data_IF_363879691067
#
_entry.id   IF_363879691067
#
_cell.length_a   1.000
_cell.length_b   1.000
_cell.length_c   1.000
_cell.angle_alpha   90.00
_cell.angle_beta   90.00
_cell.angle_gamma   90.00
#
_symmetry.space_group_name_H-M   'P 1'
#
loop_
_entity.id
_entity.type
_entity.pdbx_description
1 polymer ?
#
# COMPACT_ATOMS: atom_id res chain seq x y z
N UNK A 1 29.39 3.10 -13.44
CA UNK A 1 29.01 2.84 -11.61
C UNK A 1 28.14 2.43 -11.39
N UNK A 2 28.23 1.21 -10.86
CA UNK A 2 26.80 0.67 -10.18
C UNK A 2 25.62 2.06 -9.51
N UNK A 3 24.19 1.64 -9.81
CA UNK A 3 23.27 2.63 -9.41
C UNK A 3 22.75 2.87 -8.22
N UNK A 4 22.75 3.56 -7.48
CA UNK A 4 22.23 3.63 -6.63
C UNK A 4 21.07 3.19 -6.03
N UNK A 5 20.55 2.54 -5.21
CA UNK A 5 19.31 1.68 -4.42
C UNK A 5 17.74 2.72 -5.21
N UNK A 6 18.01 4.28 -4.67
CA UNK A 6 17.26 5.52 -5.33
C UNK A 6 17.32 5.07 -6.95
N UNK A 7 18.15 5.13 -7.84
CA UNK A 7 18.52 5.11 -9.08
C UNK A 7 17.50 3.90 -9.68
N UNK A 8 18.09 3.02 -9.09
CA UNK A 8 17.90 1.70 -9.47
C UNK A 8 15.85 1.80 -9.42
N UNK A 9 15.35 1.98 -7.84
CA UNK A 9 14.17 2.23 -8.09
C UNK A 9 13.70 2.95 -9.03
N UNK A 10 13.76 4.25 -9.74
CA UNK A 10 13.60 5.05 -10.39
C UNK A 10 13.69 4.81 -11.60
N UNK A 11 14.77 3.93 -11.97
CA UNK A 11 14.86 3.73 -13.12
C UNK A 11 13.91 2.29 -13.94
N UNK A 12 14.00 1.58 -12.97
CA UNK A 12 12.90 0.69 -12.91
C UNK A 12 10.94 1.26 -12.93
N UNK A 13 10.88 2.03 -12.13
CA UNK A 13 9.74 2.68 -11.90
C UNK A 13 9.23 3.57 -13.73
N UNK A 14 10.70 3.84 -13.86
CA UNK A 14 10.44 4.41 -15.45
C UNK A 14 10.79 3.55 -16.53
N UNK A 15 10.70 2.36 -16.12
CA UNK A 15 11.00 1.41 -17.45
C UNK A 15 12.26 2.15 -18.48
N UNK A 16 13.06 3.02 -17.57
CA UNK A 16 14.45 3.10 -18.83
C UNK A 16 15.78 2.61 -18.36
N UNK A 17 15.82 1.13 -17.65
CA UNK A 17 16.64 0.27 -17.24
C UNK A 17 17.29 0.53 -15.97
N UNK A 18 17.06 -1.07 -15.37
CA UNK A 18 17.51 -1.17 -13.98
C UNK A 18 18.91 -2.23 -13.71
N UNK A 19 19.50 -2.19 -12.47
CA UNK A 19 20.23 -3.47 -12.68
C UNK A 19 19.65 -4.06 -11.69
N UNK A 20 18.43 -4.92 -11.45
CA UNK A 20 18.04 -5.40 -9.96
C UNK A 20 16.33 -4.66 -10.38
N UNK A 21 15.66 -6.25 -9.69
CA UNK A 21 14.23 -5.90 -9.56
C UNK A 21 14.22 -5.29 -8.26
N UNK A 22 14.03 -3.80 -7.85
CA UNK A 22 13.31 -3.89 -6.52
C UNK A 22 12.36 -4.36 -5.27
N UNK A 23 12.83 -4.75 -4.13
CA UNK A 23 12.26 -5.97 -3.65
C UNK A 23 11.91 -5.40 -2.19
N UNK A 24 10.70 -4.93 -1.94
CA UNK A 24 10.09 -5.10 -0.28
C UNK A 24 9.78 -6.02 0.60
N UNK A 25 9.76 -6.08 1.92
CA UNK A 25 9.30 -7.09 2.56
C UNK A 25 8.77 -6.40 3.77
N UNK A 26 7.58 -6.70 3.87
CA UNK A 26 6.84 -6.03 5.00
C UNK A 26 6.41 -7.23 6.00
N UNK A 27 6.51 -7.34 7.44
CA UNK A 27 6.33 -8.38 8.77
C UNK A 27 5.47 -7.71 9.20
N UNK A 28 4.30 -8.07 9.15
CA UNK A 28 3.22 -8.03 10.29
C UNK A 28 3.36 -7.84 11.26
N UNK A 29 2.58 -6.91 12.56
CA UNK A 29 2.98 -7.34 13.51
C UNK A 29 2.38 -8.30 14.69
N UNK A 30 1.57 -8.72 13.76
CA UNK A 30 1.03 -10.48 14.08
C UNK A 30 1.87 -11.42 14.29
N UNK A 31 3.08 -11.26 12.63
CA UNK A 31 4.40 -12.38 12.52
C UNK A 31 4.96 -12.16 13.41
N UNK A 32 5.47 -11.16 13.87
CA UNK A 32 6.36 -10.60 15.16
C UNK A 32 5.93 -11.61 16.25
N UNK A 33 4.86 -11.01 16.77
CA UNK A 33 4.13 -11.39 17.62
C UNK A 33 3.93 -13.24 17.81
N UNK A 34 3.68 -14.05 16.59
CA UNK A 34 3.40 -15.24 16.77
C UNK A 34 4.71 -16.09 16.77
N UNK A 35 5.75 -16.06 15.75
CA UNK A 35 6.84 -16.24 15.41
C UNK A 35 7.67 -16.09 16.45
N UNK A 36 7.59 -15.01 16.83
CA UNK A 36 9.28 -14.34 17.62
C UNK A 36 10.62 -14.66 17.27
N UNK A 37 11.12 -15.72 18.32
CA UNK A 37 12.38 -15.91 17.54
C UNK A 37 12.92 -17.06 16.89
N UNK A 38 11.76 -18.09 16.17
CA UNK A 38 11.80 -18.67 15.21
C UNK A 38 11.82 -17.53 13.82
N UNK A 39 11.06 -16.80 13.80
CA UNK A 39 11.12 -15.22 12.60
C UNK A 39 12.65 -14.78 12.74
N UNK A 40 12.92 -14.27 13.80
CA UNK A 40 14.61 -13.97 14.17
C UNK A 40 15.46 -15.07 12.95
N UNK A 41 15.22 -16.07 14.02
CA UNK A 41 16.36 -16.73 12.74
C UNK A 41 16.16 -17.14 11.52
N UNK A 42 15.32 -17.05 10.90
CA UNK A 42 14.48 -16.51 9.55
C UNK A 42 15.53 -15.23 8.88
N UNK A 43 15.31 -14.56 9.45
CA UNK A 43 15.22 -13.57 9.13
C UNK A 43 17.16 -13.03 9.12
N UNK A 44 17.78 -13.67 10.05
CA UNK A 44 19.41 -13.50 10.08
C UNK A 44 20.36 -14.14 8.92
N UNK A 45 19.49 -14.81 8.17
CA UNK A 45 20.01 -15.97 7.06
C UNK A 45 19.51 -14.75 5.82
N UNK A 46 18.89 -14.01 5.76
CA UNK A 46 18.80 -12.71 4.38
C UNK A 46 19.72 -11.94 5.14
N UNK A 47 20.61 -10.99 5.48
CA UNK A 47 20.89 -10.28 5.08
C UNK A 47 21.02 -9.06 4.59
N UNK A 48 20.72 -9.79 3.29
CA UNK A 48 21.00 -8.86 1.87
C UNK A 48 19.48 -7.78 1.98
N UNK A 49 18.41 -8.36 2.60
CA UNK A 49 17.10 -7.59 3.15
C UNK A 49 17.07 -7.15 4.06
N UNK A 50 17.66 -7.60 5.22
CA UNK A 50 18.27 -7.70 6.67
C UNK A 50 19.36 -6.99 7.04
N UNK A 51 20.38 -6.09 6.45
CA UNK A 51 21.59 -5.74 6.53
C UNK A 51 21.74 -5.70 7.93
N UNK A 52 21.11 -4.59 8.58
CA UNK A 52 21.22 -4.13 10.37
C UNK A 52 20.58 -4.78 11.53
N UNK A 53 19.80 -6.47 10.79
CA UNK A 53 19.27 -7.35 11.73
C UNK A 53 19.76 -7.65 12.77
N UNK A 54 20.20 -7.78 13.93
CA UNK A 54 20.58 -8.59 15.40
C UNK A 54 19.57 -9.44 16.04
N UNK A 55 19.56 -10.47 16.09
CA UNK A 55 18.74 -11.44 16.92
C UNK A 55 19.19 -10.86 18.20
N UNK A 56 17.87 -11.16 19.67
CA UNK A 56 17.51 -10.68 20.86
C UNK A 56 17.30 -9.41 20.96
N UNK A 57 17.10 -8.33 20.21
CA UNK A 57 16.98 -7.20 20.27
C UNK A 57 15.79 -6.53 20.96
N UNK A 58 14.69 -7.96 20.59
CA UNK A 58 13.41 -7.51 20.68
C UNK A 58 12.82 -7.87 22.19
N UNK A 59 12.00 -6.99 22.91
CA UNK A 59 11.60 -7.97 23.90
C UNK A 59 9.65 -8.31 23.80
N UNK A 60 9.70 -9.75 22.85
CA UNK A 60 8.26 -9.83 22.70
C UNK A 60 7.21 -9.62 24.00
N UNK A 61 7.32 -9.75 25.18
CA UNK A 61 6.86 -9.82 26.28
C UNK A 61 5.86 -8.28 26.55
N UNK A 62 6.89 -7.49 25.60
CA UNK A 62 6.13 -6.16 26.36
C UNK A 62 6.05 -5.11 24.87
N UNK A 63 6.11 -6.07 23.70
CA UNK A 63 5.00 -5.86 22.82
C UNK A 63 3.68 -5.18 22.78
N UNK A 64 3.34 -3.82 22.74
CA UNK A 64 2.71 -3.46 22.37
C UNK A 64 1.77 -2.79 21.20
N UNK A 65 0.47 -2.95 20.98
CA UNK A 65 0.32 -2.47 19.51
C UNK A 65 -1.00 -1.88 20.08
N UNK A 66 -1.02 -0.57 19.16
CA UNK A 66 -2.25 0.36 19.07
C UNK A 66 -3.52 -0.72 19.14
N UNK A 67 -4.34 0.29 19.80
CA UNK A 67 -5.86 -0.26 20.13
C UNK A 67 -6.48 -0.64 18.53
N UNK A 68 -6.10 -0.13 17.78
CA UNK A 68 -6.84 -0.16 16.50
C UNK A 68 -6.53 -1.31 15.97
N UNK A 69 -5.21 -1.86 16.55
CA UNK A 69 -4.57 -3.48 15.78
C UNK A 69 -4.26 -3.90 16.95
N UNK A 70 -4.91 -4.34 18.42
CA UNK A 70 -5.15 -4.96 19.25
C UNK A 70 -6.38 -5.61 19.45
N UNK A 71 -6.32 -7.04 19.66
CA UNK A 71 -7.01 -7.71 20.19
C UNK A 71 -8.55 -7.36 21.19
N UNK A 72 -9.61 -7.67 21.01
CA UNK A 72 -10.66 -6.34 21.86
C UNK A 72 -10.22 -5.23 21.98
N UNK A 73 -9.16 -4.53 21.07
CA UNK A 73 -9.13 -2.82 21.57
C UNK A 73 -10.05 -2.15 20.86
N UNK A 74 -10.32 -1.04 21.09
CA UNK A 74 -11.67 -0.05 20.68
C UNK A 74 -10.58 1.24 20.50
N UNK A 75 -11.34 2.07 19.56
CA UNK A 75 -9.88 3.16 18.94
C UNK A 75 -10.92 4.11 18.50
N UNK A 76 -10.81 5.51 18.42
CA UNK A 76 -11.99 6.32 17.68
C UNK A 76 -10.91 7.38 16.77
N UNK A 77 -10.95 7.30 15.39
CA UNK A 77 -9.58 8.10 15.18
C UNK A 77 -10.40 9.38 14.79
N UNK A 78 -9.58 10.17 14.51
CA UNK A 78 -9.61 11.83 14.73
C UNK A 78 -10.64 12.09 13.09
N UNK A 79 -11.44 11.74 12.71
CA UNK A 79 -12.41 11.59 11.90
C UNK A 79 -13.70 11.00 12.62
N UNK A 80 -13.65 10.47 13.81
CA UNK A 80 -14.96 9.99 14.62
C UNK A 80 -15.28 8.61 14.23
N UNK A 81 -14.77 8.00 13.60
CA UNK A 81 -14.86 6.33 13.32
C UNK A 81 -14.23 6.01 14.04
N UNK A 82 -15.04 4.14 14.52
CA UNK A 82 -14.57 3.71 15.92
C UNK A 82 -14.46 2.24 15.06
N UNK A 83 -13.48 2.48 15.83
CA UNK A 83 -12.06 0.90 14.84
C UNK A 83 -12.69 -0.45 16.07
N UNK A 84 -12.68 -1.44 15.93
CA UNK A 84 -12.51 -2.87 16.72
C UNK A 84 -11.62 -3.57 16.21
N UNK A 85 -10.23 -3.70 16.91
CA UNK A 85 -9.09 -4.97 16.97
C UNK A 85 -8.97 -6.01 17.50
N UNK A 86 -9.68 -6.95 16.46
CA UNK A 86 -10.01 -8.21 16.16
C UNK A 86 -8.29 -9.72 16.52
N UNK A 87 -7.29 -8.86 16.19
CA UNK A 87 -6.35 -9.49 16.18
C UNK A 87 -5.12 -8.93 16.65
N UNK A 88 -3.77 -9.28 17.46
CA UNK A 88 -2.79 -7.87 17.95
C UNK A 88 -1.81 -8.11 16.55
N UNK A 89 -1.42 -7.05 16.07
CA UNK A 89 -0.39 -6.89 15.40
C UNK A 89 -1.43 -6.55 13.62
N UNK A 90 -2.81 -6.47 13.63
CA UNK A 90 -3.52 -7.06 12.60
C UNK A 90 -4.35 -5.46 12.50
N UNK A 91 -4.58 -4.28 11.83
CA UNK A 91 -5.20 -3.08 11.50
C UNK A 91 -7.14 -4.11 11.60
N UNK A 92 -7.39 -3.17 12.52
CA UNK A 92 -9.21 -4.01 12.52
C UNK A 92 -10.38 -3.25 12.23
N UNK A 93 -11.40 -3.53 12.11
CA UNK A 93 -12.64 -3.46 11.38
C UNK A 93 -13.23 -1.71 11.72
N UNK A 94 -13.96 -0.74 11.02
CA UNK A 94 -14.74 0.19 11.34
C UNK A 94 -16.27 -0.41 11.17
N UNK A 95 -16.68 -0.09 12.56
CA UNK A 95 -18.07 -0.35 12.81
C UNK A 95 -18.85 0.50 13.47
N UNK A 96 -18.18 1.99 14.06
CA UNK A 96 -19.01 3.10 14.27
C UNK A 96 -18.51 4.00 12.87
N UNK A 97 -19.67 4.67 12.44
CA UNK A 97 -19.59 5.53 11.76
C UNK A 97 -20.52 6.81 11.71
N UNK A 98 -19.48 7.60 12.17
CA UNK A 98 -20.40 9.33 12.37
C UNK A 98 -21.06 9.93 11.40
N UNK A 99 -21.02 9.63 10.19
CA UNK A 99 -22.26 9.90 9.22
C UNK A 99 -23.15 8.53 8.85
N UNK A 100 -23.68 8.07 9.72
CA UNK A 100 -24.30 7.28 9.27
C UNK A 100 -25.79 7.57 8.99
N UNK A 101 -25.78 8.69 9.59
CA UNK A 101 -27.08 9.91 9.24
C UNK A 101 -26.45 10.65 8.67
N UNK A 102 -27.20 11.34 7.29
CA UNK A 102 -27.03 12.79 6.88
C UNK A 102 -26.99 13.45 7.42
N UNK A 103 -28.32 13.84 8.65
CA UNK A 103 -28.36 15.08 9.32
C UNK A 103 -26.99 15.09 10.20
N UNK A 104 -26.26 14.22 10.25
CA UNK A 104 -25.29 14.91 10.90
C UNK A 104 -23.56 15.32 10.02
N UNK A 105 -24.44 15.70 9.19
CA UNK A 105 -22.83 16.47 8.09
C UNK A 105 -23.24 17.77 8.31
N UNK A 106 -23.91 18.22 8.65
CA UNK A 106 -23.86 19.83 9.12
C UNK A 106 -22.91 20.05 10.52
N UNK A 107 -22.57 19.15 11.24
CA UNK A 107 -22.16 19.56 12.61
C UNK A 107 -20.64 18.50 12.71
N UNK A 108 -20.40 17.63 11.23
CA UNK A 108 -19.79 17.44 10.90
C UNK A 108 -18.00 17.72 10.76
N UNK A 109 -16.92 17.94 11.66
CA UNK A 109 -15.74 18.71 11.20
C UNK A 109 -14.47 17.76 10.94
N UNK A 110 -14.05 18.10 10.13
CA UNK A 110 -13.07 17.54 9.36
C UNK A 110 -11.59 17.80 10.27
N UNK A 111 -10.83 16.70 10.50
CA UNK A 111 -9.66 16.66 11.33
C UNK A 111 -8.37 17.91 10.76
N UNK A 112 -8.19 18.84 10.91
CA UNK A 112 -7.23 20.18 10.77
C UNK A 112 -5.91 19.43 10.16
N UNK A 113 -5.86 19.02 8.84
CA UNK A 113 -4.37 17.95 8.43
C UNK A 113 -2.51 18.68 8.49
N UNK A 114 -3.15 20.40 9.28
CA UNK A 114 -2.09 20.86 9.68
C UNK A 114 -1.59 20.73 11.31
N UNK A 115 -2.37 20.00 11.45
CA UNK A 115 -1.78 19.06 13.12
C UNK A 115 -2.57 17.77 13.37
N UNK A 116 -3.10 17.26 12.46
CA UNK A 116 -3.67 15.87 13.07
C UNK A 116 -4.25 15.16 11.58
N UNK A 117 -3.40 13.94 11.80
CA UNK A 117 -3.66 12.89 10.81
C UNK A 117 -4.24 12.16 11.20
N UNK A 118 -4.93 10.77 10.49
CA UNK A 118 -6.02 9.90 11.25
C UNK A 118 -6.02 9.41 12.37
N UNK A 119 -5.04 9.15 13.30
CA UNK A 119 -4.55 8.03 13.92
C UNK A 119 -3.64 9.02 15.20
N UNK A 120 -3.73 10.17 14.90
CA UNK A 120 -3.07 11.18 16.10
C UNK A 120 -2.46 12.30 15.68
N UNK A 121 -1.68 13.31 16.71
CA UNK A 121 -1.30 14.59 15.99
C UNK A 121 0.13 14.31 15.29
N UNK A 122 -0.10 15.24 14.06
CA UNK A 122 1.57 15.11 13.42
C UNK A 122 2.39 16.67 13.70
N UNK A 123 3.23 15.93 13.57
CA UNK A 123 4.71 17.01 13.33
C UNK A 123 5.27 17.31 12.20
N UNK A 124 4.79 18.10 11.63
CA UNK A 124 5.51 18.67 9.61
C UNK A 124 6.97 19.32 9.83
N UNK A 125 7.63 19.20 10.85
CA UNK A 125 8.45 19.74 11.13
C UNK A 125 9.20 19.15 11.49
N UNK A 126 9.45 17.86 11.96
CA UNK A 126 10.19 16.62 12.26
C UNK A 126 9.93 16.15 11.10
N UNK A 127 9.35 15.57 10.51
CA UNK A 127 8.98 15.13 8.70
C UNK A 127 9.79 15.67 7.92
N UNK A 128 9.98 16.93 8.02
CA UNK A 128 10.49 17.68 6.78
C UNK A 128 12.06 17.89 7.17
N UNK A 129 12.85 17.76 8.72
CA UNK A 129 13.48 17.26 8.78
C UNK A 129 14.61 15.91 8.68
N UNK A 130 13.58 14.86 9.23
CA UNK A 130 13.74 13.77 8.52
C UNK A 130 13.97 13.43 7.26
N UNK A 131 13.24 14.00 6.32
CA UNK A 131 13.30 14.06 4.53
C UNK A 131 14.44 14.60 4.08
N UNK A 132 15.16 15.63 4.75
CA UNK A 132 15.94 16.43 4.04
C UNK A 132 17.31 15.27 5.26
N UNK A 133 17.11 14.97 6.24
CA UNK A 133 17.79 13.92 6.13
C UNK A 133 18.31 12.93 5.53
N UNK A 134 17.09 12.13 5.20
CA UNK A 134 17.69 11.02 3.94
C UNK A 134 17.82 12.07 2.71
N UNK A 135 16.83 12.95 2.23
CA UNK A 135 18.38 13.18 1.01
C UNK A 135 19.39 13.30 1.16
N UNK A 136 19.91 13.77 2.25
CA UNK A 136 21.52 14.02 2.17
C UNK A 136 22.10 12.67 2.17
N UNK A 137 21.50 11.68 2.76
CA UNK A 137 22.17 10.20 2.18
C UNK A 137 22.09 9.62 1.19
N UNK A 138 21.05 10.13 -0.01
CA UNK A 138 20.69 9.54 -1.30
C UNK A 138 19.92 8.76 -1.16
N UNK A 139 18.84 8.59 -0.32
CA UNK A 139 18.02 7.72 -0.06
C UNK A 139 16.93 7.81 -0.81
N UNK A 140 15.91 7.13 -1.52
CA UNK A 140 14.53 7.18 -1.84
C UNK A 140 13.60 7.78 -1.09
N UNK A 141 13.30 8.80 -1.09
CA UNK A 141 11.97 9.40 -1.03
C UNK A 141 10.60 9.01 -1.04
N UNK A 142 10.13 8.72 -0.22
CA UNK A 142 8.68 7.93 -0.43
C UNK A 142 8.13 8.37 0.57
N UNK A 143 6.66 9.08 0.30
CA UNK A 143 5.68 9.44 1.18
C UNK A 143 4.42 8.84 0.44
N UNK A 144 3.28 9.14 1.59
CA UNK A 144 2.08 8.84 1.27
C UNK A 144 0.65 9.02 2.03
N UNK A 145 -0.37 8.74 1.59
CA UNK A 145 -1.64 8.87 2.29
C UNK A 145 -1.84 7.87 3.10
N UNK A 146 -3.12 7.72 4.57
CA UNK A 146 -3.00 6.66 5.25
C UNK A 146 -3.70 5.43 4.35
N UNK A 147 -3.59 4.39 4.55
CA UNK A 147 -4.07 3.49 3.53
C UNK A 147 -5.79 3.85 4.13
N UNK A 148 -6.53 3.59 3.37
CA UNK A 148 -8.32 4.32 3.00
C UNK A 148 -8.38 6.09 2.74
N UNK A 149 -7.78 5.98 1.78
CA UNK A 149 -7.53 7.72 2.11
C UNK A 149 -9.30 8.35 1.42
N UNK A 150 -9.71 7.54 0.64
CA UNK A 150 -11.08 8.22 -0.13
C UNK A 150 -12.00 7.14 0.14
N UNK A 151 -11.98 6.37 -0.80
CA UNK A 151 -13.16 5.25 -1.03
C UNK A 151 -13.70 4.66 0.52
N UNK A 152 -11.98 3.96 0.89
CA UNK A 152 -12.67 3.69 1.84
C UNK A 152 -12.97 4.69 3.35
N UNK A 153 -12.24 5.67 3.02
CA UNK A 153 -12.22 6.98 4.06
C UNK A 153 -14.07 6.55 3.90
N UNK A 154 -14.33 6.96 2.94
CA UNK A 154 -16.42 7.34 2.44
C UNK A 154 -17.28 6.18 3.23
N UNK A 155 -16.88 4.87 3.03
CA UNK A 155 -17.50 4.23 3.76
C UNK A 155 -16.81 3.59 5.20
N UNK A 156 -16.18 4.48 5.67
CA UNK A 156 -15.40 4.34 6.87
C UNK A 156 -16.93 5.26 8.10
N UNK A 157 -16.98 6.48 7.11
CA UNK A 157 -17.65 7.47 7.93
C UNK A 157 -19.15 7.47 7.20
N UNK A 158 -19.62 6.56 6.40
CA UNK A 158 -20.94 6.19 6.26
C UNK A 158 -21.22 5.35 6.61
N UNK A 159 -20.68 3.94 6.54
CA UNK A 159 -20.84 2.60 6.48
C UNK A 159 -21.35 2.19 5.19
N UNK A 160 -20.60 1.17 4.87
CA UNK A 160 -20.60 0.59 3.69
C UNK A 160 -22.20 -0.04 2.67
N UNK A 161 -22.97 -0.22 3.34
CA UNK A 161 -24.53 0.03 2.55
C UNK A 161 -24.66 0.80 2.26
N UNK A 162 -24.78 2.13 3.18
CA UNK A 162 -25.33 3.87 2.79
C UNK A 162 -24.39 4.10 1.91
N UNK A 163 -23.03 3.65 1.99
CA UNK A 163 -22.54 4.89 0.34
C UNK A 163 -22.34 4.02 -0.90
N UNK A 164 -23.22 2.38 -0.69
CA UNK A 164 -23.36 2.28 -1.75
C UNK A 164 -24.75 2.69 -2.38
N UNK A 165 -26.26 2.89 -1.52
CA UNK A 165 -26.80 3.59 -2.18
C UNK A 165 -26.72 4.62 -2.20
N UNK A 166 -25.98 5.46 -2.13
CA UNK A 166 -25.45 6.84 -1.91
C UNK A 166 -25.02 7.50 -3.45
N UNK A 167 -23.77 6.01 -4.01
CA UNK A 167 -23.49 6.34 -4.98
C UNK A 167 -24.34 6.30 -6.14
N UNK A 168 -25.31 4.99 -5.79
CA UNK A 168 -26.66 4.78 -6.80
C UNK A 168 -27.85 5.51 -6.91
N UNK A 169 -27.97 5.78 -6.13
CA UNK A 169 -28.94 7.24 -5.97
C UNK A 169 -28.49 8.76 -6.75
N UNK A 170 -27.37 9.18 -6.43
CA UNK A 170 -26.56 9.88 -6.68
C UNK A 170 -26.79 11.20 -5.81
N UNK A 171 -27.15 11.07 -4.30
CA UNK A 171 -27.34 11.45 -3.08
C UNK A 171 -26.00 12.74 -2.81
N UNK A 172 -26.33 14.24 -3.22
CA UNK A 172 -25.54 14.96 -3.58
C UNK A 172 -24.69 15.73 -2.49
N UNK A 173 -24.91 14.96 -1.23
CA UNK A 173 -24.29 15.09 -0.16
C UNK A 173 -23.06 14.54 -0.23
N UNK A 174 -22.99 13.36 -0.90
CA UNK A 174 -21.74 12.93 -1.20
C UNK A 174 -20.83 13.23 -1.78
N UNK A 175 -21.07 14.18 -3.13
CA UNK A 175 -20.11 15.02 -3.82
C UNK A 175 -19.31 16.27 -2.43
N UNK A 176 -20.20 16.27 -1.72
CA UNK A 176 -19.90 17.54 -0.36
C UNK A 176 -18.98 16.45 0.19
N UNK A 177 -19.13 15.64 0.78
CA UNK A 177 -18.18 14.82 1.92
C UNK A 177 -16.77 14.35 0.75
N UNK A 178 -17.10 13.68 -0.27
CA UNK A 178 -15.64 13.39 -1.59
C UNK A 178 -15.20 14.74 -0.88
N UNK A 179 -15.70 16.18 -1.33
CA UNK A 179 -14.75 17.41 -1.65
C UNK A 179 -13.46 17.91 0.01
N UNK A 180 -14.76 17.37 0.67
CA UNK A 180 -14.20 17.78 1.97
C UNK A 180 -13.11 16.93 2.57
N UNK A 181 -13.12 15.47 1.56
CA UNK A 181 -11.79 14.42 2.10
C UNK A 181 -10.56 15.23 1.37
N UNK A 182 -10.83 15.43 0.00
CA UNK A 182 -10.15 15.70 -0.76
C UNK A 182 -9.07 16.82 -0.60
N UNK A 183 -9.80 18.15 0.01
CA UNK A 183 -9.15 19.15 0.11
C UNK A 183 -7.85 19.26 1.69
N UNK A 184 -8.35 17.79 2.55
CA UNK A 184 -7.95 17.26 3.81
C UNK A 184 -6.66 16.90 3.01
N UNK A 185 -6.70 15.79 1.91
CA UNK A 185 -5.98 14.99 0.99
C UNK A 185 -4.55 15.70 0.62
N UNK A 186 -5.25 16.76 -0.02
CA UNK A 186 -4.40 17.25 -1.14
C UNK A 186 -3.33 18.65 0.05
N UNK A 187 -3.82 18.71 1.11
CA UNK A 187 -2.93 19.70 2.02
C UNK A 187 -1.87 18.54 1.98
N UNK A 188 -1.77 17.11 2.33
CA UNK A 188 -0.35 16.31 3.03
C UNK A 188 0.01 16.00 2.28
N UNK A 189 -0.85 15.64 0.41
CA UNK A 189 0.08 15.76 -0.41
C UNK A 189 0.94 16.74 -0.96
N UNK A 190 0.60 17.82 -0.53
CA UNK A 190 1.33 19.55 -0.74
C UNK A 190 2.25 19.18 0.10
N UNK A 191 2.41 19.21 1.68
CA UNK A 191 3.31 19.20 2.42
C UNK A 191 4.96 17.88 1.79
N UNK A 192 4.19 16.91 1.01
CA UNK A 192 5.08 16.43 1.07
C UNK A 192 5.96 16.04 -0.12
N UNK A 193 4.88 16.78 -1.43
CA UNK A 193 5.81 17.13 -2.79
C UNK A 193 6.53 18.59 -2.32
N UNK A 194 6.57 19.28 -1.37
CA UNK A 194 7.21 20.81 -0.57
C UNK A 194 8.92 19.95 -0.36
N UNK A 195 8.70 18.84 0.53
CA UNK A 195 9.84 17.70 0.93
C UNK A 195 10.33 17.86 -0.49
N UNK A 196 10.38 17.29 -1.62
CA UNK A 196 10.79 16.85 -2.59
C UNK A 196 10.48 15.37 -2.55
N UNK A 197 9.41 14.31 -2.50
CA UNK A 197 9.54 13.40 -2.62
C UNK A 197 9.44 12.60 -4.01
N UNK A 198 10.15 11.87 -4.39
CA UNK A 198 10.38 10.66 -5.59
C UNK A 198 9.32 10.12 -5.64
N UNK A 199 8.44 9.85 -4.89
CA UNK A 199 7.44 9.13 -4.79
C UNK A 199 6.34 9.22 -3.83
N UNK A 200 5.31 9.33 -3.95
CA UNK A 200 3.98 9.42 -3.17
C UNK A 200 2.78 7.95 -3.75
N UNK A 201 2.49 7.56 -2.63
CA UNK A 201 1.74 6.65 -2.49
C UNK A 201 0.62 6.63 -1.76
N UNK A 202 -0.90 6.16 -2.74
CA UNK A 202 -1.93 6.17 -2.73
C UNK A 202 -2.51 4.50 -2.68
N UNK A 203 -2.74 4.82 -1.18
CA UNK A 203 -3.35 2.95 -0.69
C UNK A 203 -4.71 2.87 -0.20
N UNK A 204 -5.85 2.08 -1.23
CA UNK A 204 -7.07 1.58 -0.54
C UNK A 204 -6.96 0.44 -0.97
N UNK A 205 -8.49 -0.48 -0.89
CA UNK A 205 -8.79 -1.50 -1.18
C UNK A 205 -10.34 -1.18 -2.12
N UNK A 206 -9.73 -1.09 -3.24
CA UNK A 206 -10.84 -0.69 -4.75
C UNK A 206 -11.50 -2.74 -5.05
N UNK A 207 -10.81 -3.38 -4.84
CA UNK A 207 -11.17 -4.57 -5.34
C UNK A 207 -11.57 -5.64 -4.38
N UNK A 208 -12.51 -6.62 -4.78
CA UNK A 208 -12.77 -7.65 -4.59
C UNK A 208 -12.08 -8.87 -4.97
N UNK A 209 -13.78 -9.99 -4.96
CA UNK A 209 -12.70 -11.65 -5.35
C UNK A 209 -12.36 -11.70 -6.75
N UNK A 210 -13.24 -11.14 -7.40
CA UNK A 210 -13.61 -11.09 -8.64
C UNK A 210 -13.88 -9.96 -9.32
N UNK A 211 -14.04 -8.99 -9.28
CA UNK A 211 -13.90 -7.58 -9.77
C UNK A 211 -13.95 -6.39 -8.95
N UNK A 212 -13.85 -5.25 -9.03
CA UNK A 212 -13.47 -4.04 -8.60
C UNK A 212 -14.88 -3.76 -7.60
N UNK A 213 -15.29 -3.36 -6.08
CA UNK A 213 -16.22 -3.13 -5.73
C UNK A 213 -17.56 -2.17 -6.11
N UNK A 214 -17.12 -1.61 -6.46
CA UNK A 214 -17.98 -0.50 -7.21
C UNK A 214 -18.02 -0.38 -8.59
N UNK A 215 -17.39 -1.38 -9.18
CA UNK A 215 -17.21 -0.98 -10.61
C UNK A 215 -16.89 0.23 -11.56
N UNK A 216 -16.69 0.39 -13.12
CA UNK A 216 -15.92 1.30 -13.86
C UNK A 216 -16.98 2.66 -13.55
N UNK A 217 -18.43 2.30 -14.16
CA UNK A 217 -19.05 3.34 -14.27
C UNK A 217 -19.45 4.17 -13.05
N UNK A 218 -19.00 3.51 -11.80
CA UNK A 218 -19.13 4.32 -10.31
C UNK A 218 -17.95 4.79 -9.66
N UNK A 219 -16.83 4.33 -10.55
CA UNK A 219 -15.68 4.83 -10.13
C UNK A 219 -15.00 5.98 -10.71
N UNK A 220 -15.69 6.30 -12.58
CA UNK A 220 -15.38 7.11 -13.14
C UNK A 220 -16.31 7.94 -12.64
N UNK A 221 -17.16 8.11 -12.42
CA UNK A 221 -18.35 8.83 -11.57
C UNK A 221 -17.95 9.94 -10.15
N UNK A 222 -17.40 8.41 -9.09
CA UNK A 222 -17.03 9.60 -8.14
C UNK A 222 -16.06 9.52 -7.61
N UNK A 223 -15.31 8.68 -7.99
CA UNK A 223 -13.73 8.39 -7.52
C UNK A 223 -12.53 8.64 -8.28
N UNK A 224 -12.45 8.70 -9.72
CA UNK A 224 -12.03 9.16 -10.84
C UNK A 224 -11.93 10.65 -10.68
N UNK A 225 -12.49 11.31 -10.65
CA UNK A 225 -12.07 12.63 -10.68
C UNK A 225 -11.26 13.63 -9.07
N UNK A 226 -11.69 12.65 -8.24
CA UNK A 226 -10.98 12.98 -7.05
C UNK A 226 -9.35 12.44 -7.20
N UNK A 227 -9.47 11.56 -7.40
CA UNK A 227 -8.22 10.68 -7.83
C UNK A 227 -7.31 11.43 -8.81
N UNK A 228 -7.86 11.97 -9.84
CA UNK A 228 -6.90 12.61 -10.69
C UNK A 228 -6.72 14.47 -10.08
N UNK A 229 -7.61 15.00 -9.10
CA UNK A 229 -7.55 15.99 -8.79
C UNK A 229 -6.34 16.05 -7.99
N UNK A 230 -6.13 14.68 -7.01
CA UNK A 230 -4.81 14.30 -5.84
C UNK A 230 -3.56 14.02 -6.82
N UNK A 231 -3.98 13.59 -7.54
CA UNK A 231 -2.57 13.23 -8.39
C UNK A 231 -1.84 14.26 -9.12
N UNK A 232 -2.55 14.71 -9.66
CA UNK A 232 -2.22 15.45 -10.49
C UNK A 232 -0.76 16.92 -10.00
N UNK A 233 -0.63 17.53 -9.08
CA UNK A 233 0.18 17.72 -8.35
C UNK A 233 1.54 16.94 -8.82
N UNK A 234 1.50 15.89 -8.36
CA UNK A 234 2.57 14.79 -8.37
C UNK A 234 2.72 14.51 -9.66
N UNK A 235 1.88 14.60 -10.63
CA UNK A 235 2.50 14.02 -12.18
C UNK A 235 3.27 15.57 -12.60
N UNK A 236 2.84 16.52 -12.30
CA UNK A 236 3.21 18.33 -12.80
C UNK A 236 4.92 18.48 -12.23
N UNK A 237 5.20 17.60 -10.88
CA UNK A 237 6.26 17.59 -10.82
C UNK A 237 7.36 16.43 -10.78
N UNK A 238 6.75 15.93 -11.94
CA UNK A 238 7.83 14.28 -12.24
C UNK A 238 7.87 13.09 -11.41
N UNK A 239 6.64 13.45 -9.82
CA UNK A 239 6.88 12.71 -9.06
C UNK A 239 5.90 11.20 -9.06
N UNK A 240 6.80 10.01 -9.09
CA UNK A 240 6.01 9.29 -9.51
C UNK A 240 4.70 8.44 -8.67
N UNK A 241 3.46 7.94 -8.92
CA UNK A 241 2.57 7.81 -8.21
C UNK A 241 2.52 6.37 -8.19
N UNK A 242 2.12 6.01 -6.93
CA UNK A 242 2.43 4.48 -6.23
C UNK A 242 0.72 4.54 -6.04
N UNK A 243 -0.12 3.60 -6.53
CA UNK A 243 -1.07 3.03 -6.11
C UNK A 243 -0.77 1.92 -5.41
N UNK A 244 -1.58 1.50 -4.32
CA UNK A 244 -1.63 0.17 -4.02
C UNK A 244 -3.66 -0.17 -3.75
N UNK A 245 -3.80 -1.33 -3.80
CA UNK A 245 -5.36 -1.69 -3.73
C UNK A 245 -5.13 -3.12 -3.71
N UNK A 246 -5.66 -3.57 -2.54
CA UNK A 246 -5.84 -5.17 -2.51
C UNK A 246 -7.25 -5.81 -3.22
N UNK A 247 -7.47 -6.80 -3.66
CA UNK A 247 -8.71 -7.30 -4.55
C UNK A 247 -8.10 -7.50 -6.10
N UNK A 248 -9.21 -7.88 -7.21
CA UNK A 248 -9.28 -7.53 -8.39
C UNK A 248 -9.68 -6.14 -8.54
N UNK A 249 -9.02 -5.53 -9.50
CA UNK A 249 -9.42 -4.37 -9.92
C UNK A 249 -8.86 -3.91 -12.10
N UNK A 250 -8.61 -5.07 -12.78
CA UNK A 250 -8.40 -4.82 -13.46
C UNK A 250 -9.53 -4.11 -14.47
N UNK A 251 -11.09 -4.51 -13.99
CA UNK A 251 -12.37 -3.83 -14.99
C UNK A 251 -12.05 -2.00 -14.46
N UNK A 252 -11.39 -1.58 -13.79
CA UNK A 252 -10.53 -0.09 -13.43
C UNK A 252 -9.67 0.14 -13.93
N UNK A 253 -8.49 -0.86 -14.12
CA UNK A 253 -6.84 -0.37 -13.66
C UNK A 253 -7.10 0.67 -14.72
N UNK A 254 -7.61 1.26 -16.33
CA UNK A 254 -7.33 1.75 -17.37
C UNK A 254 -7.36 3.23 -16.54
N UNK A 255 -8.82 3.65 -15.30
CA UNK A 255 -9.28 4.59 -15.14
C UNK A 255 -7.89 5.03 -14.18
N UNK A 256 -7.36 4.09 -13.40
CA UNK A 256 -6.56 4.28 -12.38
C UNK A 256 -5.40 5.03 -13.02
N UNK A 257 -4.71 4.08 -13.87
CA UNK A 257 -3.60 4.84 -15.08
C UNK A 257 -3.71 5.82 -15.43
N UNK A 258 -5.13 6.44 -16.61
CA UNK A 258 -5.48 7.43 -16.62
C UNK A 258 -5.94 8.93 -15.39
N UNK A 259 -5.95 8.43 -14.54
CA UNK A 259 -6.19 9.30 -13.22
C UNK A 259 -4.41 9.69 -12.58
N UNK A 260 -3.47 8.88 -12.82
CA UNK A 260 -1.71 9.54 -13.31
C UNK A 260 -1.25 8.42 -12.20
N UNK A 261 -1.71 7.28 -12.13
CA UNK A 261 -1.03 6.03 -11.77
C UNK A 261 -0.10 5.51 -12.37
N UNK A 262 1.64 5.48 -12.01
CA UNK A 262 2.79 5.30 -12.78
C UNK A 262 3.32 4.04 -12.03
N UNK A 263 2.59 3.34 -10.47
CA UNK A 263 3.26 2.03 -10.18
C UNK A 263 2.07 1.49 -9.85
N UNK A 264 1.57 0.80 -9.87
CA UNK A 264 0.41 -0.33 -9.87
C UNK A 264 1.16 -1.52 -8.68
N UNK A 265 0.35 -1.61 -7.30
CA UNK A 265 0.76 -1.98 -6.35
C UNK A 265 -0.21 -3.20 -6.36
N UNK A 266 -0.16 -4.18 -6.96
CA UNK A 266 -1.40 -5.08 -7.01
C UNK A 266 -1.44 -6.61 -6.24
N UNK A 267 -2.04 -7.42 -6.43
CA UNK A 267 -1.69 -8.92 -5.82
C UNK A 267 -1.97 -9.70 -6.92
N UNK A 268 -1.02 -10.61 -7.16
CA UNK A 268 -0.85 -11.67 -8.38
C UNK A 268 -1.89 -12.72 -8.69
N UNK A 269 -1.63 -13.86 -7.94
CA UNK A 269 -2.97 -14.72 -8.12
C UNK A 269 -4.51 -14.53 -8.46
N UNK A 270 -5.07 -12.95 -7.41
CA UNK A 270 -6.46 -12.88 -7.58
C UNK A 270 -6.34 -12.52 -8.87
N UNK A 271 -4.93 -11.56 -9.54
CA UNK A 271 -5.62 -11.16 -11.41
C UNK A 271 -5.07 -11.94 -12.35
N UNK A 272 -4.41 -13.06 -11.90
CA UNK A 272 -3.83 -13.78 -12.80
C UNK A 272 -2.45 -13.31 -13.56
N UNK A 273 -1.12 -13.40 -13.19
CA UNK A 273 0.24 -13.14 -13.82
C UNK A 273 0.35 -12.56 -15.42
N UNK A 274 -0.68 -13.38 -16.05
CA UNK A 274 -0.73 -13.35 -18.11
C UNK A 274 -1.70 -12.12 -18.10
N UNK A 275 -2.57 -11.44 -17.34
CA UNK A 275 -3.51 -11.20 -17.30
C UNK A 275 -3.10 -9.05 -16.98
N UNK A 276 -1.85 -9.63 -15.66
CA UNK A 276 -0.95 -8.78 -15.51
C UNK A 276 0.00 -8.03 -16.66
N UNK A 277 0.36 -9.36 -17.01
CA UNK A 277 1.12 -8.61 -17.82
C UNK A 277 0.29 -7.46 -19.39
N UNK A 278 -0.66 -8.96 -20.02
CA UNK A 278 -1.18 -8.21 -21.04
C UNK A 278 -1.45 -6.99 -20.80
N UNK A 279 -1.90 -6.47 -19.93
CA UNK A 279 -2.94 -5.05 -19.31
C UNK A 279 -1.80 -4.48 -18.15
N UNK A 280 -0.51 -4.49 -18.57
CA UNK A 280 0.31 -3.82 -17.75
C UNK A 280 1.46 -3.42 -18.07
N UNK A 281 2.42 -4.75 -18.04
CA UNK A 281 3.55 -4.72 -19.10
C UNK A 281 3.94 -3.73 -20.06
N UNK A 282 4.70 -2.48 -19.91
CA UNK A 282 5.58 -1.64 -20.82
C UNK A 282 4.35 -0.34 -20.71
N UNK A 283 3.28 -0.45 -19.58
CA UNK A 283 2.18 0.94 -19.78
C UNK A 283 2.70 1.74 -18.03
N UNK A 284 2.48 0.63 -17.27
CA UNK A 284 2.89 1.38 -15.80
C UNK A 284 3.69 0.07 -15.12
N UNK A 285 4.60 0.55 -14.25
CA UNK A 285 5.58 -0.12 -13.34
C UNK A 285 4.43 -1.01 -12.34
N UNK A 286 4.90 -2.53 -12.67
CA UNK A 286 4.41 -3.15 -11.70
C UNK A 286 4.80 -3.74 -10.23
N UNK A 287 4.48 -3.18 -9.61
CA UNK A 287 4.87 -3.21 -7.61
C UNK A 287 4.01 -4.84 -7.55
N UNK A 288 4.23 -5.77 -7.78
CA UNK A 288 4.01 -7.36 -7.49
C UNK A 288 3.69 -7.38 -6.06
N UNK A 289 2.17 -7.54 -5.56
CA UNK A 289 1.97 -8.02 -4.45
C UNK A 289 2.17 -9.53 -4.54
N UNK A 290 2.97 -10.16 -3.93
CA UNK A 290 3.03 -11.63 -3.69
C UNK A 290 2.35 -12.18 -2.93
N UNK A 291 1.39 -13.50 -3.80
CA UNK A 291 0.47 -14.11 -3.14
C UNK A 291 0.66 -14.25 -1.57
N UNK A 292 0.06 -13.85 -0.37
CA UNK A 292 0.04 -14.05 0.58
C UNK A 292 -1.73 -15.28 1.54
N UNK A 293 -2.12 -15.89 0.25
CA UNK A 293 -3.32 -16.22 0.71
C UNK A 293 -3.12 -18.13 0.43
N UNK A 294 -2.64 -18.61 -0.73
CA UNK A 294 -2.36 -19.76 -0.89
C UNK A 294 -1.41 -20.06 -0.93
N UNK A 295 -0.21 -20.03 -2.05
CA UNK A 295 0.99 -20.68 -2.24
C UNK A 295 1.92 -20.37 -1.16
N UNK A 296 1.92 -18.50 -0.77
CA UNK A 296 3.38 -18.40 0.36
C UNK A 296 2.72 -19.02 1.44
N UNK A 297 1.49 -18.74 2.04
CA UNK A 297 1.17 -19.47 3.21
C UNK A 297 1.45 -20.79 3.50
N UNK A 298 0.46 -21.78 2.31
CA UNK A 298 -0.11 -22.94 2.46
C UNK A 298 0.80 -23.92 1.39
N UNK A 299 1.60 -23.63 0.59
CA UNK A 299 2.14 -24.40 -0.58
C UNK A 299 3.81 -24.95 0.19
N UNK A 300 4.59 -25.77 -0.52
CA UNK A 300 5.70 -26.17 -0.63
C UNK A 300 6.84 -24.59 -0.66
N UNK A 301 8.04 -25.39 -0.71
CA UNK A 301 9.08 -23.98 -0.95
C UNK A 301 9.34 -24.43 -2.33
N UNK A 302 9.31 -25.27 -2.74
CA UNK A 302 9.20 -25.76 -4.09
C UNK A 302 8.23 -24.75 -5.00
N UNK A 303 7.32 -25.16 -5.03
CA UNK A 303 5.96 -23.96 -5.34
C UNK A 303 6.14 -22.78 -5.20
N UNK A 304 6.83 -22.22 -3.78
CA UNK A 304 6.99 -20.66 -4.02
C UNK A 304 7.99 -20.25 -4.72
N UNK A 305 9.42 -20.98 -4.85
CA UNK A 305 10.24 -21.06 -5.89
C UNK A 305 9.47 -20.56 -7.19
N UNK A 306 8.79 -21.82 -7.72
CA UNK A 306 8.52 -21.92 -9.25
C UNK A 306 7.37 -20.75 -9.53
N UNK A 307 6.68 -20.24 -8.33
CA UNK A 307 5.67 -19.04 -8.83
C UNK A 307 7.07 -17.67 -9.01
N UNK A 308 7.48 -17.43 -8.14
CA UNK A 308 8.76 -16.34 -8.17
C UNK A 308 9.22 -16.10 -9.19
N UNK A 309 9.67 -17.15 -9.68
CA UNK A 309 10.40 -17.67 -11.00
C UNK A 309 9.43 -17.56 -11.96
N UNK A 310 8.21 -17.57 -12.43
CA UNK A 310 7.57 -17.79 -13.09
C UNK A 310 6.77 -16.22 -13.15
N UNK A 311 7.14 -15.57 -12.07
CA UNK A 311 6.64 -13.75 -12.04
C UNK A 311 7.59 -13.29 -12.56
N UNK A 312 8.75 -13.29 -12.14
CA UNK A 312 9.73 -12.40 -12.59
C UNK A 312 9.89 -12.93 -14.54
N UNK A 313 9.92 -14.08 -14.77
CA UNK A 313 10.28 -14.41 -15.97
C UNK A 313 8.31 -13.92 -17.14
N UNK A 314 7.58 -13.72 -16.64
CA UNK A 314 6.77 -13.28 -17.20
C UNK A 314 6.32 -11.92 -17.34
N UNK A 315 6.92 -11.07 -16.13
CA UNK A 315 6.50 -9.91 -16.06
C UNK A 315 7.79 -8.94 -16.02
N UNK A 316 8.92 -9.15 -15.78
CA UNK A 316 9.74 -8.47 -15.84
C UNK A 316 10.52 -8.22 -17.12
N UNK A 317 11.68 -7.45 -17.44
CA UNK A 317 12.33 -6.98 -17.94
C UNK A 317 13.70 -6.19 -17.92
N UNK A 318 14.56 -6.64 -18.99
CA UNK A 318 15.91 -5.51 -18.66
C UNK A 318 15.62 -3.74 -18.27
N UNK A 319 14.67 -3.75 -19.53
CA UNK A 319 14.05 -2.34 -19.31
C UNK A 319 13.86 -2.11 -17.76
N UNK A 320 13.45 -2.61 -17.17
CA UNK A 320 12.75 -2.48 -15.55
C UNK A 320 11.01 -2.57 -15.83
N UNK A 321 10.36 -1.96 -14.97
CA UNK A 321 8.99 -2.04 -14.79
C UNK A 321 8.15 -3.00 -13.86
N UNK A 322 9.17 -3.59 -13.23
CA UNK A 322 8.83 -5.11 -12.26
C UNK A 322 9.44 -4.96 -11.21
N UNK A 323 8.63 -4.44 -10.31
CA UNK A 323 9.12 -4.42 -8.42
C UNK A 323 8.53 -5.76 -8.04
N UNK A 324 9.05 -5.87 -6.63
CA UNK A 324 7.93 -7.09 -6.23
C UNK A 324 8.15 -6.63 -4.67
N UNK A 325 6.82 -6.70 -4.05
CA UNK A 325 6.63 -6.57 -2.15
C UNK A 325 6.05 -8.24 -2.50
N UNK A 326 6.39 -8.48 -0.69
CA UNK A 326 5.71 -9.56 0.03
C UNK A 326 5.15 -8.76 1.50
N UNK A 327 3.88 -9.33 1.59
CA UNK A 327 3.34 -9.06 2.83
C UNK A 327 3.23 -10.21 3.48
N UNK A 328 4.53 -10.54 4.97
CA UNK A 328 3.82 -11.36 5.56
C UNK A 328 3.04 -11.52 7.14
N UNK A 329 2.34 -12.22 6.95
CA UNK A 329 1.43 -12.83 7.79
C UNK A 329 1.15 -13.90 8.12
N UNK A 330 0.72 -13.92 9.56
CA UNK A 330 0.13 -15.61 9.82
C UNK A 330 -0.87 -15.74 8.92
N UNK A 331 -1.02 -17.30 8.56
CA UNK A 331 -0.64 -18.34 9.25
C UNK A 331 0.96 -18.74 8.59
N UNK A 332 1.68 -17.99 7.83
CA UNK A 332 2.97 -18.12 6.97
C UNK A 332 4.04 -18.87 7.67
N UNK A 333 4.26 -20.38 7.80
CA UNK A 333 5.40 -20.77 8.68
C UNK A 333 6.80 -20.60 8.04
N UNK A 334 7.77 -19.79 8.77
CA UNK A 334 9.23 -19.79 8.74
C UNK A 334 9.41 -20.99 7.99
N UNK A 335 9.68 -21.64 7.49
CA UNK A 335 9.86 -22.23 6.33
C UNK A 335 9.73 -22.00 4.79
N UNK A 336 8.26 -21.34 5.17
CA UNK A 336 8.25 -20.67 4.01
C UNK A 336 7.92 -18.92 3.60
N UNK A 337 8.59 -18.47 4.85
CA UNK A 337 9.10 -17.15 4.77
C UNK A 337 10.74 -17.07 4.08
N UNK A 338 11.50 -18.21 4.81
CA UNK A 338 12.48 -18.59 3.95
C UNK A 338 12.59 -18.86 2.73
N UNK A 339 12.04 -19.85 2.41
CA UNK A 339 11.59 -20.11 0.84
C UNK A 339 11.46 -18.56 0.01
N UNK A 340 10.30 -17.38 0.20
CA UNK A 340 10.10 -16.65 -0.78
C UNK A 340 10.95 -15.87 -0.57
N UNK A 341 11.69 -15.37 0.53
CA UNK A 341 12.93 -14.58 0.98
C UNK A 341 14.43 -15.18 -0.59
N UNK A 342 14.56 -16.68 0.02
CA UNK A 342 15.45 -17.08 -0.49
C UNK A 342 15.32 -17.06 -2.59
N UNK A 343 13.80 -17.44 -3.10
CA UNK A 343 13.61 -17.25 -4.13
C UNK A 343 13.74 -15.38 -4.48
N UNK A 344 13.25 -14.61 -3.37
CA UNK A 344 13.19 -13.56 -4.22
C UNK A 344 14.45 -13.41 -4.63
N UNK A 345 15.37 -13.34 -3.69
CA UNK A 345 17.23 -13.09 -3.74
C UNK A 345 17.60 -13.69 -4.70
N UNK A 346 16.96 -15.13 -5.11
CA UNK A 346 18.04 -15.90 -6.80
C UNK A 346 17.27 -15.39 -7.59
N UNK A 347 15.96 -14.59 -7.71
CA UNK A 347 15.93 -14.03 -8.91
C UNK A 347 15.34 -12.21 -9.42
N UNK A 348 16.24 -12.14 -8.08
CA UNK A 348 16.32 -10.36 -8.25
C UNK A 348 17.30 -10.05 -9.49
N UNK A 349 18.02 -10.60 -10.00
CA UNK A 349 18.74 -10.03 -11.05
C UNK A 349 18.88 -11.01 -12.29
N UNK A 350 17.84 -11.06 -12.27
CA UNK A 350 17.43 -12.88 -13.50
C UNK A 350 17.42 -11.76 -14.72
N UNK A 351 17.38 -10.89 -14.98
CA UNK A 351 17.10 -10.20 -16.68
C UNK A 351 18.40 -9.15 -17.23
N UNK A 352 19.12 -9.40 -15.57
CA UNK A 352 20.85 -8.18 -15.88
C UNK A 352 22.02 -9.86 -15.56
N UNK A 353 21.65 -10.86 -15.33
CA UNK A 353 22.77 -12.05 -15.51
C UNK A 353 22.92 -13.00 -16.44
#
# INVERSE_FOLDING_TARGET
>A
MALSDRENYLRTASMTGGEWIPMHIVVSGATWDQLREDLEEVLVHHPHFFPDFERGQRDYDAMQFHPQSRAGGEFVDNYGCVWHGEVDGIVGIVDGHPLEDWDALDGFEMPDPRTQLPLGPVDWDRIRQQMANRRQRGELLSAGTEHGFLFMRLYYLRGFENLMLDMATGEPRLQQLIDMIVEYTEYQVQQYLDMGVDVFGFAEDLGAQEKSVIGPRMFERWIAPAYTRLMQPCREQGVHIHNHTDGYVMDIIDQLIDCGVTICNIQDLIHGVETIRDELKGRACIDLDIDRQSVVPHGTPQEIEELIEYEVRTLGSPRGGLMMTIGIYPPTPPENIDAVLSAMRKYQRFWWE
#
